data_IF_629299050661
#
_entry.id   IF_629299050661
#
_cell.length_a   1.000
_cell.length_b   1.000
_cell.length_c   1.000
_cell.angle_alpha   90.00
_cell.angle_beta   90.00
_cell.angle_gamma   90.00
#
_symmetry.space_group_name_H-M   'P 1'
#
loop_
_entity.id
_entity.type
_entity.pdbx_description
1 polymer ?
#
# COMPACT_ATOMS: atom_id res chain seq x y z
N UNK A 1 -3.47 2.61 16.90
CA UNK A 1 -4.57 2.32 15.52
C UNK A 1 -4.51 2.42 14.13
N UNK A 2 -4.60 1.42 13.99
CA UNK A 2 -4.97 1.17 12.14
C UNK A 2 -5.81 2.09 11.77
N UNK A 3 -5.40 3.62 11.37
CA UNK A 3 -6.65 4.18 10.75
C UNK A 3 -6.76 4.72 9.16
N UNK A 4 -6.03 3.92 8.66
CA UNK A 4 -6.05 4.06 6.69
C UNK A 4 -6.29 2.45 6.19
N UNK A 5 -6.33 1.93 6.89
CA UNK A 5 -6.44 0.55 6.50
C UNK A 5 -6.71 -0.73 7.43
N UNK A 6 -7.72 -1.41 7.70
CA UNK A 6 -7.76 -2.54 8.29
C UNK A 6 -7.01 -3.65 8.27
N UNK A 7 -6.57 -4.88 9.03
CA UNK A 7 -5.78 -6.08 9.35
C UNK A 7 -6.23 -6.72 7.59
N UNK A 8 -7.63 -7.07 7.61
CA UNK A 8 -8.16 -7.82 6.82
C UNK A 8 -8.48 -7.14 5.14
N UNK A 9 -8.51 -5.93 5.13
CA UNK A 9 -8.19 -5.17 3.66
C UNK A 9 -6.53 -5.29 3.46
N UNK A 10 -5.65 -5.12 3.69
CA UNK A 10 -4.21 -5.32 3.90
C UNK A 10 -3.62 -6.90 3.40
N UNK A 11 -4.43 -7.48 4.02
CA UNK A 11 -4.55 -9.17 3.34
C UNK A 11 -5.12 -9.55 2.48
N UNK A 12 -6.66 -8.58 2.02
CA UNK A 12 -6.77 -9.25 0.69
C UNK A 12 -6.20 -7.99 0.00
N UNK A 13 -5.92 -7.07 -0.19
CA UNK A 13 -4.56 -6.56 -0.85
C UNK A 13 -3.26 -6.98 -1.31
N UNK A 14 -2.82 -7.66 -0.37
CA UNK A 14 -1.87 -8.58 -0.84
C UNK A 14 -2.25 -9.77 -1.26
N UNK A 15 -3.22 -10.63 -1.35
CA UNK A 15 -3.64 -11.78 -1.88
C UNK A 15 -4.22 -11.94 -3.08
N UNK A 16 -5.10 -10.94 -3.21
CA UNK A 16 -6.51 -11.00 -4.70
C UNK A 16 -5.51 -9.97 -5.85
N UNK A 17 -5.67 -10.41 -7.02
CA UNK A 17 -4.98 -9.80 -8.18
C UNK A 17 -5.98 -8.01 -8.58
N UNK A 18 -6.98 -8.06 -8.19
CA UNK A 18 -8.44 -7.45 -8.25
C UNK A 18 -8.90 -7.02 -6.70
N UNK A 19 -7.88 -6.64 -5.81
CA UNK A 19 -8.90 -6.55 -4.58
C UNK A 19 -9.89 -5.62 -4.71
N UNK A 20 -11.32 -5.59 -4.20
CA UNK A 20 -12.61 -5.12 -3.56
C UNK A 20 -12.35 -4.12 -2.74
N UNK A 21 -11.59 -3.12 -2.25
CA UNK A 21 -11.90 -2.96 -0.42
C UNK A 21 -11.48 -1.53 -0.53
N UNK A 22 -12.54 -1.11 0.51
CA UNK A 22 -12.72 0.46 0.73
C UNK A 22 -11.51 1.40 0.89
N UNK A 23 -10.34 0.77 0.96
CA UNK A 23 -9.26 1.20 1.32
C UNK A 23 -8.52 1.77 0.29
N UNK A 24 -9.24 0.90 -0.93
CA UNK A 24 -8.47 1.33 -2.74
C UNK A 24 -9.65 2.66 -3.42
N UNK A 25 -10.58 3.42 -2.27
CA UNK A 25 -11.52 4.70 -2.97
C UNK A 25 -11.50 5.74 -2.02
N UNK A 26 -11.71 7.06 -2.97
CA UNK A 26 -11.83 7.97 -1.90
C UNK A 26 -10.86 8.41 -1.50
N UNK A 27 -10.38 8.98 -0.37
CA UNK A 27 -9.52 10.18 0.46
C UNK A 27 -8.67 9.12 0.33
N UNK A 28 -8.81 7.82 1.03
CA UNK A 28 -7.77 6.46 1.50
C UNK A 28 -7.48 6.12 0.47
N UNK A 29 -8.00 6.12 -0.68
CA UNK A 29 -6.66 5.56 -1.86
C UNK A 29 -5.38 6.73 -2.13
N UNK A 30 -6.38 8.03 -2.47
CA UNK A 30 -5.15 9.49 -1.95
C UNK A 30 -3.97 9.10 -1.09
N UNK A 31 -4.64 8.78 -0.48
CA UNK A 31 -3.26 8.59 1.56
C UNK A 31 -2.41 7.58 1.33
N UNK A 32 -3.10 6.47 0.84
CA UNK A 32 -2.62 4.81 1.33
C UNK A 32 -2.60 4.13 -0.05
N UNK A 33 -3.74 3.84 -0.51
CA UNK A 33 -4.37 2.83 -1.57
C UNK A 33 -3.31 3.05 -2.69
N UNK A 34 -3.20 4.33 -3.54
CA UNK A 34 -2.28 4.30 -4.48
C UNK A 34 -0.93 4.08 -4.24
N UNK A 35 -0.17 4.14 -3.38
CA UNK A 35 1.27 3.54 -2.67
C UNK A 35 1.44 2.04 -2.53
N UNK A 36 0.30 1.08 -1.93
CA UNK A 36 -0.04 0.22 -1.90
C UNK A 36 0.04 -0.53 -2.72
N UNK A 37 -0.82 -0.62 -3.57
CA UNK A 37 -1.03 -1.16 -4.99
C UNK A 37 0.23 -1.15 -5.93
N UNK A 38 1.26 0.12 -5.50
CA UNK A 38 2.21 0.68 -6.40
C UNK A 38 3.28 -0.79 -6.20
N UNK A 39 3.21 -0.70 -4.59
CA UNK A 39 4.24 -1.60 -3.81
C UNK A 39 3.82 -3.26 -4.21
N UNK A 40 2.38 -3.19 -4.38
CA UNK A 40 2.16 -4.68 -4.70
C UNK A 40 2.22 -5.14 -6.36
N UNK A 41 2.90 -4.43 -6.99
CA UNK A 41 2.78 -4.47 -8.38
C UNK A 41 4.51 -4.56 -8.58
N UNK A 42 4.80 -4.23 -7.18
CA UNK A 42 7.02 -4.23 -7.71
C UNK A 42 6.99 -2.88 -8.34
N UNK A 43 6.19 -1.39 -8.55
CA UNK A 43 6.97 0.01 -8.94
C UNK A 43 7.38 0.34 -7.75
N UNK A 44 7.08 0.33 -6.38
CA UNK A 44 8.03 0.64 -5.73
C UNK A 44 8.33 -0.13 -4.14
N UNK A 45 9.24 0.17 -3.11
CA UNK A 45 9.76 -0.67 -2.15
C UNK A 45 10.15 -0.10 -1.18
N UNK A 46 9.86 -0.05 -0.10
CA UNK A 46 9.75 -0.31 1.63
C UNK A 46 11.33 -0.18 1.58
N UNK A 47 12.25 0.90 2.47
CA UNK A 47 13.19 1.11 2.69
C UNK A 47 13.38 1.42 3.75
N UNK A 48 14.66 1.06 4.93
CA UNK A 48 14.65 1.72 6.36
C UNK A 48 16.03 2.48 5.92
N UNK A 49 15.82 3.59 6.63
CA UNK A 49 16.39 4.85 6.83
C UNK A 49 16.87 5.11 7.94
N UNK A 50 17.96 4.25 9.19
CA UNK A 50 17.71 4.62 10.78
C UNK A 50 16.43 3.67 11.04
N UNK A 51 15.63 4.80 11.42
CA UNK A 51 14.33 4.83 12.45
C UNK A 51 13.19 5.21 11.41
N UNK A 52 13.50 5.38 9.92
CA UNK A 52 12.23 6.10 9.21
C UNK A 52 11.98 5.12 8.26
N UNK A 53 10.71 4.77 7.54
CA UNK A 53 10.45 3.90 6.83
C UNK A 53 10.45 5.31 5.65
N UNK A 54 11.05 4.67 3.97
CA UNK A 54 10.99 5.77 2.73
C UNK A 54 10.31 4.44 2.10
N UNK A 55 9.55 5.15 0.68
CA UNK A 55 9.14 4.30 -0.27
C UNK A 55 9.93 4.79 -1.14
N UNK A 56 10.35 4.14 -2.35
CA UNK A 56 12.05 4.00 -3.04
C UNK A 56 11.49 3.57 -4.27
N UNK A 57 11.22 4.41 -5.34
CA UNK A 57 11.00 3.76 -6.74
C UNK A 57 12.19 2.92 -7.44
N UNK A 58 11.25 2.02 -7.53
CA UNK A 58 11.86 0.21 -8.17
C UNK A 58 12.17 0.71 -9.43
N UNK A 59 13.40 0.61 -10.12
CA UNK A 59 14.02 0.79 -11.81
C UNK A 59 13.18 -0.82 -12.21
N UNK A 60 12.41 -0.64 -13.24
CA UNK A 60 12.06 -2.01 -13.86
C UNK A 60 13.23 -3.09 -14.47
#
# INVERSE_FOLDING_TARGET
PKLLASSEEIERLAGSEAPDIPALHGWRHSVFGADALALKEGRIALGVDGRRIRLLPVPG
#
